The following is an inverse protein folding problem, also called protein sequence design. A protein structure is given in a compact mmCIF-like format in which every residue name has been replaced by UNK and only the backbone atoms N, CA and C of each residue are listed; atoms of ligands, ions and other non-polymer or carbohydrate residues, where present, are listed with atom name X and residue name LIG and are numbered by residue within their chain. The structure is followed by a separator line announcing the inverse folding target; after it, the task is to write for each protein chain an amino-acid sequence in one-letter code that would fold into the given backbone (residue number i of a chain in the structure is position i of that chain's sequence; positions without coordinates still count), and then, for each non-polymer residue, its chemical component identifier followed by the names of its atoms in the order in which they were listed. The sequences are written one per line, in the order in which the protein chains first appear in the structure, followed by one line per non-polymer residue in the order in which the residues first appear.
data_IF_476566846129
#
_entry.id   IF_476566846129
#
_cell.length_a   1.000
_cell.length_b   1.000
_cell.length_c   1.000
_cell.angle_alpha   90.00
_cell.angle_beta   90.00
_cell.angle_gamma   90.00
#
_symmetry.space_group_name_H-M   'P 1'
#
loop_
_entity.id
_entity.type
_entity.pdbx_description
1 polymer ?
#
# COMPACT_ATOMS: atom_id res chain seq x y z
N UNK A 1 4.22 24.81 18.93
CA UNK A 1 4.08 24.54 17.17
C UNK A 1 3.01 25.62 16.57
N UNK A 2 3.75 25.62 14.94
CA UNK A 2 3.12 26.15 14.28
C UNK A 2 2.47 26.00 13.26
N UNK A 3 1.00 26.05 13.08
CA UNK A 3 0.50 25.87 11.80
C UNK A 3 0.07 27.01 10.70
N UNK A 4 0.70 26.62 9.14
CA UNK A 4 0.72 27.22 7.78
C UNK A 4 -0.72 26.80 7.27
N UNK A 5 -1.68 28.08 6.83
CA UNK A 5 -2.16 27.79 6.08
C UNK A 5 -1.94 28.59 5.21
N UNK A 6 -1.54 27.54 3.65
CA UNK A 6 -0.80 28.36 2.43
C UNK A 6 -1.15 27.35 1.75
N UNK A 7 0.08 27.69 0.44
CA UNK A 7 0.31 27.01 -0.96
C UNK A 7 1.49 25.80 -0.88
N UNK A 8 1.58 25.06 -0.79
CA UNK A 8 3.27 24.48 -1.59
C UNK A 8 3.02 24.61 -3.04
N UNK A 9 4.60 24.57 -3.44
CA UNK A 9 4.75 25.05 -4.73
C UNK A 9 6.16 24.27 -5.42
N UNK A 10 6.26 23.51 -5.83
CA UNK A 10 7.74 22.48 -6.25
C UNK A 10 7.83 22.77 -7.52
N UNK A 11 9.33 23.04 -7.90
CA UNK A 11 9.84 23.63 -8.97
C UNK A 11 10.91 22.43 -8.82
N UNK A 12 10.75 21.46 -9.43
CA UNK A 12 12.14 20.18 -9.52
C UNK A 12 11.83 20.10 -8.59
N UNK A 13 13.63 20.09 -7.76
CA UNK A 13 13.85 19.47 -6.31
C UNK A 13 13.52 20.11 -5.31
N UNK A 14 13.40 21.64 -5.62
CA UNK A 14 13.15 22.59 -4.52
C UNK A 14 11.05 23.33 -4.23
N UNK A 15 10.56 22.95 -3.27
CA UNK A 15 9.92 23.22 -2.53
C UNK A 15 9.56 24.25 -1.68
N UNK A 16 8.84 25.31 -2.46
CA UNK A 16 8.19 26.58 -1.59
C UNK A 16 6.98 26.46 -0.94
N UNK A 17 7.32 26.74 0.25
CA UNK A 17 5.80 27.13 0.95
C UNK A 17 5.59 28.54 1.11
N UNK A 18 4.21 28.93 0.61
CA UNK A 18 3.77 30.32 0.52
C UNK A 18 2.65 29.99 1.31
N UNK A 19 3.31 30.59 2.94
CA UNK A 19 2.17 30.96 3.64
C UNK A 19 1.23 31.94 3.69
N UNK A 20 -0.02 32.02 3.56
CA UNK A 20 -1.17 33.34 3.96
C UNK A 20 -1.51 33.33 5.30
N UNK A 21 -1.67 32.55 6.24
CA UNK A 21 -1.84 33.04 7.58
C UNK A 21 -0.83 31.74 8.16
N UNK A 22 -0.74 32.23 9.82
CA UNK A 22 0.73 31.72 10.22
C UNK A 22 -0.66 32.03 11.88
N UNK A 23 -0.28 30.66 12.61
CA UNK A 23 -1.23 30.17 13.94
C UNK A 23 -0.10 29.50 14.38
N UNK A 24 -0.06 30.27 15.87
CA UNK A 24 0.39 29.47 16.83
C UNK A 24 -0.29 28.86 17.65
N UNK A 25 0.41 27.57 17.69
CA UNK A 25 -0.63 26.28 18.45
C UNK A 25 0.26 25.65 20.14
N UNK A 26 1.08 26.79 19.88
CA UNK A 26 1.57 26.74 21.36
C UNK A 26 1.06 26.18 22.35
N UNK A 27 0.03 27.18 22.49
CA UNK A 27 -1.27 27.57 24.14
C UNK A 27 -2.30 26.28 23.87
N UNK A 28 -2.34 25.78 22.54
CA UNK A 28 -3.51 24.66 22.54
C UNK A 28 -2.78 23.34 22.38
N UNK A 29 -1.46 23.07 22.47
CA UNK A 29 -0.79 21.92 23.02
C UNK A 29 -0.55 21.78 24.13
N UNK A 30 -0.17 22.75 24.85
CA UNK A 30 0.78 22.91 26.37
C UNK A 30 0.13 21.59 27.16
N UNK A 31 -0.75 20.97 27.34
CA UNK A 31 -1.48 20.07 27.88
C UNK A 31 -1.60 18.63 27.33
N UNK A 32 -0.77 18.40 25.98
CA UNK A 32 -0.73 17.26 24.97
C UNK A 32 -0.08 16.42 25.78
N UNK A 33 1.49 16.88 26.19
CA UNK A 33 2.65 16.34 26.31
C UNK A 33 2.12 15.30 27.88
N UNK A 34 1.16 16.27 28.89
CA UNK A 34 0.98 15.54 30.31
C UNK A 34 -0.05 14.51 29.84
N UNK A 35 -0.58 13.97 29.01
CA UNK A 35 -1.63 13.23 29.05
C UNK A 35 -0.92 11.57 28.93
N UNK A 36 -0.76 11.01 29.75
CA UNK A 36 -0.14 9.68 30.26
C UNK A 36 -1.21 8.57 29.64
N UNK A 37 -1.90 8.98 28.65
CA UNK A 37 -2.90 8.32 27.57
C UNK A 37 -2.34 7.58 26.59
N UNK A 38 -2.22 5.87 26.85
CA UNK A 38 -1.23 5.58 25.95
C UNK A 38 -2.15 5.61 24.70
N UNK A 39 -1.02 5.98 23.66
CA UNK A 39 -1.57 6.19 22.35
C UNK A 39 -1.66 4.92 21.63
N UNK A 40 -2.75 4.69 21.91
CA UNK A 40 -3.38 3.24 21.21
C UNK A 40 -3.82 3.20 19.71
N UNK A 41 -2.18 3.03 18.77
CA UNK A 41 -2.28 2.59 17.39
C UNK A 41 -3.87 1.25 17.54
N UNK A 42 -4.49 1.57 16.61
CA UNK A 42 -5.65 0.58 16.21
C UNK A 42 -5.13 0.06 14.81
N UNK A 43 -4.75 -1.74 15.59
CA UNK A 43 -3.65 -2.62 14.70
C UNK A 43 -4.87 -2.74 13.51
N UNK A 44 -3.75 -2.56 12.31
CA UNK A 44 -4.40 -2.63 10.92
C UNK A 44 -3.47 -3.31 10.00
N UNK A 45 -4.27 -4.31 8.69
CA UNK A 45 -4.03 -4.69 7.54
C UNK A 45 -2.36 -4.06 7.41
N UNK A 46 -1.01 -4.22 7.98
CA UNK A 46 0.18 -4.17 7.75
C UNK A 46 1.12 -4.20 9.02
N UNK A 47 -0.08 -4.63 10.32
CA UNK A 47 1.24 -4.10 11.32
C UNK A 47 1.10 -5.40 11.87
N UNK A 48 0.95 -6.79 11.04
CA UNK A 48 0.84 -8.29 11.17
C UNK A 48 2.02 -8.83 11.64
N UNK A 49 3.23 -8.22 10.91
CA UNK A 49 4.67 -8.40 11.27
C UNK A 49 5.24 -7.97 13.32
N UNK A 50 4.48 -6.80 13.20
CA UNK A 50 4.82 -6.00 14.55
C UNK A 50 3.93 -7.01 15.93
N UNK A 51 2.65 -7.60 15.55
CA UNK A 51 2.05 -8.37 16.52
C UNK A 51 1.69 -9.95 16.56
N UNK A 52 2.95 -10.50 15.99
CA UNK A 52 3.37 -11.80 16.21
C UNK A 52 1.94 -13.01 15.64
N UNK A 53 1.82 -12.97 14.98
CA UNK A 53 1.44 -13.97 13.23
C UNK A 53 1.62 -14.18 12.37
N UNK A 54 3.12 -14.31 12.02
CA UNK A 54 3.42 -14.88 10.74
C UNK A 54 2.77 -16.21 10.78
N UNK A 55 1.76 -15.71 9.70
CA UNK A 55 0.64 -16.60 9.09
C UNK A 55 1.77 -17.18 7.83
N UNK A 56 2.20 -18.30 7.60
CA UNK A 56 2.71 -18.62 6.76
C UNK A 56 2.29 -18.61 5.50
N UNK A 57 2.71 -18.10 4.52
CA UNK A 57 2.26 -17.47 3.22
C UNK A 57 2.20 -18.37 2.99
N UNK A 58 0.50 -18.13 1.60
CA UNK A 58 -0.02 -19.38 1.51
C UNK A 58 0.37 -20.10 0.06
N UNK A 59 2.16 -19.47 -0.58
CA UNK A 59 2.83 -19.91 -1.30
C UNK A 59 3.90 -20.79 -0.87
N UNK A 60 4.12 -20.82 0.72
CA UNK A 60 4.98 -21.83 1.30
C UNK A 60 3.96 -23.03 1.51
N UNK A 61 2.36 -23.30 1.40
CA UNK A 61 1.71 -23.94 1.29
C UNK A 61 1.65 -25.32 0.73
N UNK A 62 2.03 -26.38 0.96
CA UNK A 62 2.13 -27.40 -0.20
C UNK A 62 0.82 -27.64 -1.08
N UNK A 63 0.68 -27.33 -2.38
CA UNK A 63 -0.74 -27.22 -3.02
C UNK A 63 -1.18 -28.40 -2.95
N UNK A 64 -2.16 -29.19 -3.06
CA UNK A 64 -2.50 -30.44 -3.31
C UNK A 64 -2.54 -30.47 -5.01
N UNK A 65 -1.72 -31.65 -4.74
CA UNK A 65 -1.30 -32.32 -6.35
C UNK A 65 -2.39 -32.74 -7.00
N UNK A 66 -3.21 -32.50 -7.32
CA UNK A 66 -4.75 -32.89 -8.12
C UNK A 66 -4.51 -33.56 -9.57
N UNK A 67 -4.56 -34.73 -9.50
CA UNK A 67 -3.96 -35.29 -10.93
C UNK A 67 -5.39 -34.79 -11.97
N UNK A 68 -4.63 -34.14 -12.94
CA UNK A 68 -5.46 -33.49 -14.34
C UNK A 68 -6.11 -34.90 -15.03
N UNK A 69 -7.62 -34.76 -15.01
CA UNK A 69 -7.99 -36.11 -15.74
C UNK A 69 -7.42 -35.74 -17.13
N UNK A 70 -7.08 -36.72 -17.30
CA UNK A 70 -5.94 -36.70 -18.52
C UNK A 70 -6.90 -37.44 -19.92
N UNK A 71 -8.25 -37.42 -19.23
CA UNK A 71 -9.15 -38.60 -20.91
C UNK A 71 -9.69 -37.49 -21.76
N UNK A 72 -9.72 -36.09 -21.69
CA UNK A 72 -9.68 -35.38 -22.73
C UNK A 72 -8.51 -35.89 -23.80
N UNK A 73 -8.14 -36.15 -24.11
CA UNK A 73 -7.45 -36.02 -25.52
C UNK A 73 -7.58 -34.55 -26.16
N UNK A 74 -6.14 -33.93 -26.52
CA UNK A 74 -6.30 -32.35 -26.56
C UNK A 74 -6.90 -32.33 -27.99
N UNK A 75 -8.47 -32.04 -28.01
CA UNK A 75 -8.81 -32.07 -29.48
C UNK A 75 -8.66 -30.78 -30.54
N UNK A 76 -7.71 -30.59 -31.06
CA UNK A 76 -7.37 -30.33 -32.17
C UNK A 76 -6.12 -28.94 -32.11
N UNK A 77 -5.08 -29.22 -32.21
CA UNK A 77 -3.93 -28.47 -32.05
C UNK A 77 -4.04 -27.53 -33.64
N UNK A 78 -5.15 -27.78 -34.29
CA UNK A 78 -4.98 -27.18 -35.79
C UNK A 78 -6.05 -26.09 -35.05
N UNK A 79 -6.70 -25.33 -34.20
CA UNK A 79 -7.24 -24.52 -33.85
C UNK A 79 -6.57 -22.80 -33.48
N UNK A 80 -5.76 -23.48 -33.69
CA UNK A 80 -4.62 -22.16 -33.00
C UNK A 80 -3.90 -21.16 -33.64
N UNK A 81 -4.83 -21.04 -35.32
CA UNK A 81 -4.48 -19.96 -36.25
C UNK A 81 -4.43 -18.66 -35.38
N UNK A 82 -3.37 -18.06 -35.08
CA UNK A 82 -2.68 -16.56 -34.64
C UNK A 82 -2.27 -15.79 -35.90
N UNK A 83 -3.21 -14.96 -35.96
CA UNK A 83 -2.92 -13.82 -37.02
C UNK A 83 -2.05 -12.67 -36.58
N UNK A 84 -0.41 -12.69 -37.47
CA UNK A 84 0.41 -11.63 -37.02
C UNK A 84 -0.01 -10.59 -37.42
N UNK A 85 0.16 -9.45 -36.62
CA UNK A 85 0.27 -8.12 -37.37
C UNK A 85 1.89 -7.89 -37.69
N UNK A 86 1.45 -6.99 -38.60
CA UNK A 86 2.51 -6.16 -39.46
C UNK A 86 2.87 -5.12 -38.91
N UNK A 87 3.74 -4.58 -38.04
CA UNK A 87 4.32 -2.99 -37.84
C UNK A 87 5.10 -2.47 -39.09
N UNK A 88 4.23 -1.67 -39.35
CA UNK A 88 4.78 -0.86 -40.78
C UNK A 88 5.32 0.58 -39.77
#
# INVERSE_FOLDING_TARGET
MMAINGRIQREGEVMHLVAKQLSDLSGDFVGLADRDTEFRRPSGRGDEFAHGRVEPDSRDRPKPVVPRDLFTLDLHIDTLKVKVRNFH
#
